data_IF_365858250011
#
_entry.id   IF_365858250011
#
_cell.length_a   1.000
_cell.length_b   1.000
_cell.length_c   1.000
_cell.angle_alpha   90.00
_cell.angle_beta   90.00
_cell.angle_gamma   90.00
#
_symmetry.space_group_name_H-M   'P 1'
#
loop_
_entity.id
_entity.type
_entity.pdbx_description
1 polymer ?
#
# COMPACT_ATOMS: atom_id res chain seq x y z
N UNK A 1 42.17 7.84 8.33
CA UNK A 1 40.53 6.98 8.67
C UNK A 1 39.72 7.34 7.30
N UNK A 2 39.04 6.50 6.55
CA UNK A 2 38.20 6.81 5.42
C UNK A 2 37.34 7.43 5.90
N UNK A 3 36.77 8.64 5.46
CA UNK A 3 35.24 9.43 5.57
C UNK A 3 34.06 8.07 5.10
N UNK A 4 33.45 7.82 5.61
CA UNK A 4 32.47 7.09 5.15
C UNK A 4 31.68 7.91 3.91
N UNK A 5 31.25 7.18 2.61
CA UNK A 5 30.64 7.81 1.47
C UNK A 5 29.26 8.48 2.07
N UNK A 6 29.01 9.79 1.76
CA UNK A 6 28.13 10.48 1.81
C UNK A 6 26.82 10.01 0.52
N UNK A 7 25.87 9.09 1.55
CA UNK A 7 24.77 8.75 1.00
C UNK A 7 24.34 9.80 -0.63
N UNK A 8 24.05 9.39 -1.77
CA UNK A 8 23.64 10.05 -2.85
C UNK A 8 22.60 9.66 -2.81
N UNK A 9 21.40 10.36 -2.47
CA UNK A 9 19.80 10.33 -3.56
C UNK A 9 19.69 10.64 -4.55
N UNK A 10 19.47 10.00 -5.94
CA UNK A 10 19.73 9.87 -7.19
C UNK A 10 20.91 9.83 -8.06
N UNK A 11 20.62 10.34 -9.21
CA UNK A 11 21.93 10.06 -10.44
C UNK A 11 22.95 11.16 -10.36
N UNK A 12 22.48 12.42 -9.87
CA UNK A 12 23.18 14.10 -9.96
C UNK A 12 22.89 14.50 -8.58
N UNK A 13 23.96 14.97 -7.93
CA UNK A 13 24.45 15.96 -7.00
C UNK A 13 22.92 16.78 -6.77
N UNK A 14 22.83 16.97 -5.47
CA UNK A 14 21.71 18.02 -5.25
C UNK A 14 22.32 19.37 -5.93
N UNK A 15 21.18 20.04 -6.45
CA UNK A 15 21.22 21.41 -6.60
C UNK A 15 21.75 22.29 -5.29
N UNK A 16 21.38 22.32 -4.14
CA UNK A 16 21.62 22.83 -2.83
C UNK A 16 21.31 22.48 -1.94
N UNK A 17 22.15 22.60 -0.98
CA UNK A 17 22.10 21.52 0.12
C UNK A 17 21.98 22.64 1.73
N UNK A 18 21.34 23.97 1.16
CA UNK A 18 21.31 25.26 2.16
C UNK A 18 19.55 24.95 2.77
N UNK A 19 20.14 25.14 4.40
CA UNK A 19 18.85 24.56 5.02
C UNK A 19 17.86 25.69 4.85
N UNK A 20 16.31 25.71 5.12
CA UNK A 20 15.77 26.52 4.79
C UNK A 20 15.87 27.83 6.30
N UNK A 21 15.14 28.95 5.92
CA UNK A 21 15.50 29.90 6.20
C UNK A 21 14.29 30.11 7.29
N UNK A 22 14.28 31.04 8.27
CA UNK A 22 12.95 31.22 9.08
C UNK A 22 11.80 31.54 8.48
N UNK A 23 11.76 32.08 7.56
CA UNK A 23 10.84 32.65 6.78
C UNK A 23 9.79 31.64 5.69
N UNK A 24 10.96 31.02 5.40
CA UNK A 24 10.63 29.58 4.28
C UNK A 24 10.07 28.62 5.82
N UNK A 25 10.84 28.31 7.24
CA UNK A 25 10.14 27.64 7.79
C UNK A 25 8.30 27.76 8.23
N UNK A 26 7.91 29.46 8.13
CA UNK A 26 7.18 30.32 8.77
C UNK A 26 5.93 29.80 7.49
N UNK A 27 6.53 29.89 6.33
CA UNK A 27 5.83 29.49 4.87
C UNK A 27 5.44 28.31 4.62
N UNK A 28 6.33 26.89 5.45
CA UNK A 28 5.76 25.33 5.78
C UNK A 28 4.63 25.63 6.74
N UNK A 29 4.94 26.25 7.50
CA UNK A 29 3.57 26.12 8.78
C UNK A 29 2.35 26.65 8.24
N UNK A 30 2.19 27.53 7.34
CA UNK A 30 1.41 28.67 6.90
C UNK A 30 0.59 27.17 5.84
N UNK A 31 1.43 26.74 4.94
CA UNK A 31 1.21 25.81 4.14
C UNK A 31 0.11 24.35 5.15
N UNK A 32 1.13 23.35 5.79
CA UNK A 32 0.66 22.63 6.89
C UNK A 32 -0.93 23.13 7.52
N UNK A 33 -1.37 24.26 7.80
CA UNK A 33 -2.05 25.09 8.50
C UNK A 33 -3.67 25.02 7.26
N UNK A 34 -3.11 25.13 6.42
CA UNK A 34 -4.21 25.44 5.24
C UNK A 34 -4.62 23.49 4.52
N UNK A 35 -3.52 23.22 4.58
CA UNK A 35 -3.52 21.55 4.33
C UNK A 35 -4.37 20.85 5.47
N UNK A 36 -4.78 21.26 6.53
CA UNK A 36 -5.32 20.86 7.82
C UNK A 36 -6.86 21.25 7.64
N UNK A 37 -7.04 22.87 7.00
CA UNK A 37 -7.96 23.48 6.85
C UNK A 37 -9.19 23.03 5.94
N UNK A 38 -8.18 22.09 4.81
CA UNK A 38 -8.45 21.17 3.77
C UNK A 38 -9.08 19.86 3.82
N UNK A 39 -9.35 19.44 5.42
CA UNK A 39 -9.10 18.41 5.70
C UNK A 39 -8.50 17.29 4.83
N UNK A 40 -7.34 17.73 4.54
CA UNK A 40 -5.95 16.80 4.06
C UNK A 40 -5.31 15.74 4.64
N UNK A 41 -5.52 16.01 6.04
CA UNK A 41 -5.38 14.67 7.18
C UNK A 41 -6.18 13.74 7.80
N UNK A 42 -5.81 12.38 7.78
CA UNK A 42 -6.70 11.87 8.62
C UNK A 42 -7.08 11.51 9.98
N UNK A 43 -8.76 11.52 10.62
CA UNK A 43 -7.97 11.97 12.04
C UNK A 43 -7.78 10.72 12.39
N UNK A 44 -6.82 10.70 13.98
CA UNK A 44 -6.66 9.28 14.42
C UNK A 44 -7.26 8.53 14.63
N UNK A 45 -9.16 9.07 15.01
CA UNK A 45 -10.26 7.46 14.97
C UNK A 45 -10.02 7.05 13.53
N UNK A 46 -10.07 7.41 12.35
CA UNK A 46 -9.59 6.70 11.20
C UNK A 46 -9.17 6.24 10.79
N UNK A 47 -7.53 6.72 11.45
CA UNK A 47 -5.91 5.93 11.29
C UNK A 47 -6.40 4.30 12.01
N UNK A 48 -7.15 4.71 13.16
CA UNK A 48 -7.05 3.40 14.00
C UNK A 48 -7.64 2.50 13.20
N UNK A 49 -9.31 3.13 12.83
CA UNK A 49 -10.17 2.49 11.81
C UNK A 49 -9.50 1.31 10.68
N UNK A 50 -8.96 1.80 10.26
CA UNK A 50 -7.73 1.23 8.86
C UNK A 50 -7.20 0.93 9.48
N UNK A 51 -6.27 0.88 10.77
CA UNK A 51 -5.36 -0.56 10.98
C UNK A 51 -5.59 -1.42 11.42
N UNK A 52 -6.97 -1.50 11.88
CA UNK A 52 -7.53 -2.42 12.62
C UNK A 52 -8.46 -3.71 11.35
N UNK A 53 -8.83 -2.60 10.23
CA UNK A 53 -9.39 -3.11 9.02
C UNK A 53 -8.31 -4.31 8.34
N UNK A 54 -7.07 -3.37 8.30
CA UNK A 54 -5.72 -4.14 7.52
C UNK A 54 -5.66 -5.45 8.76
N UNK A 55 -5.80 -4.87 9.57
CA UNK A 55 -5.14 -6.69 10.39
C UNK A 55 -6.16 -7.52 10.05
N UNK A 56 -7.41 -7.29 9.93
CA UNK A 56 -8.34 -8.06 9.93
C UNK A 56 -8.65 -8.58 8.38
N UNK A 57 -8.12 -7.80 7.26
CA UNK A 57 -7.71 -8.20 5.98
C UNK A 57 -6.50 -9.69 5.88
N UNK A 58 -5.23 -9.34 6.62
CA UNK A 58 -4.29 -9.97 7.11
C UNK A 58 -4.75 -11.34 7.22
N UNK A 59 -5.68 -10.97 8.52
CA UNK A 59 -5.68 -12.59 9.10
C UNK A 59 -6.86 -13.46 8.00
N UNK A 60 -7.97 -12.68 7.17
CA UNK A 60 -8.24 -13.37 6.13
C UNK A 60 -7.43 -13.87 5.09
N UNK A 61 -6.44 -13.14 4.79
CA UNK A 61 -5.71 -13.61 3.63
C UNK A 61 -4.77 -15.00 3.87
N UNK A 62 -4.22 -14.77 5.24
CA UNK A 62 -3.79 -16.42 5.92
C UNK A 62 -4.48 -17.49 5.89
N UNK A 63 -5.84 -16.97 6.23
CA UNK A 63 -6.97 -17.98 6.02
C UNK A 63 -7.14 -18.88 4.20
N UNK A 64 -7.55 -17.22 3.69
CA UNK A 64 -7.60 -17.99 2.71
C UNK A 64 -6.40 -18.56 1.88
N UNK A 65 -5.50 -18.39 1.95
CA UNK A 65 -4.15 -19.13 1.72
C UNK A 65 -4.15 -20.64 2.22
N UNK A 66 -4.56 -21.02 3.10
CA UNK A 66 -4.78 -22.02 4.06
C UNK A 66 -6.04 -22.61 3.44
N UNK A 67 -7.15 -22.16 2.76
CA UNK A 67 -8.48 -22.98 1.95
C UNK A 67 -8.11 -23.28 0.86
N UNK A 68 -6.90 -22.12 0.03
CA UNK A 68 -6.43 -22.79 -1.24
C UNK A 68 -5.96 -23.97 -0.82
N UNK A 69 -4.50 -23.83 -0.29
CA UNK A 69 -3.48 -25.15 0.25
C UNK A 69 -4.41 -26.33 0.76
N UNK A 70 -5.40 -26.33 1.41
CA UNK A 70 -6.46 -27.50 1.76
C UNK A 70 -6.69 -28.20 0.49
N UNK A 71 -7.51 -27.23 -0.83
CA UNK A 71 -8.63 -27.22 -1.82
C UNK A 71 -7.41 -27.75 -2.92
N UNK A 72 -5.71 -27.79 -2.86
CA UNK A 72 -4.79 -28.44 -3.38
C UNK A 72 -4.23 -30.38 -3.06
N UNK A 73 -4.87 -30.61 -1.63
CA UNK A 73 -4.58 -31.71 -1.32
C UNK A 73 -3.19 -31.47 -0.37
N UNK A 74 -2.77 -29.94 -0.60
CA UNK A 74 -1.01 -29.91 0.32
C UNK A 74 -1.44 -30.69 2.23
N UNK A 75 -0.89 -31.26 2.43
CA UNK A 75 -0.12 -32.05 3.39
C UNK A 75 -1.05 -30.73 5.08
N UNK A 76 -1.48 -31.45 5.98
CA UNK A 76 -2.23 -29.90 7.25
C UNK A 76 -0.47 -29.00 7.93
N UNK A 77 0.62 -29.58 7.99
CA UNK A 77 1.93 -29.17 8.10
C UNK A 77 2.39 -27.99 6.72
N UNK A 78 2.42 -28.18 5.59
CA UNK A 78 2.22 -27.44 4.45
C UNK A 78 1.46 -26.60 4.47
N UNK A 79 -0.25 -26.92 4.67
CA UNK A 79 -0.89 -25.76 4.78
C UNK A 79 -1.08 -24.56 5.75
N UNK A 80 -0.08 -25.19 7.04
CA UNK A 80 -0.26 -24.37 8.32
C UNK A 80 1.22 -23.33 7.97
N UNK A 81 2.05 -23.95 7.56
CA UNK A 81 3.25 -22.95 7.00
C UNK A 81 3.31 -22.46 5.40
N UNK A 82 1.84 -22.39 5.12
CA UNK A 82 2.19 -21.65 3.11
C UNK A 82 1.95 -20.24 3.95
N UNK A 83 1.44 -19.76 5.19
CA UNK A 83 1.47 -18.23 5.49
C UNK A 83 0.31 -17.27 4.44
N UNK A 84 0.86 -16.48 4.09
CA UNK A 84 -0.20 -15.36 3.13
C UNK A 84 0.34 -14.00 3.50
N UNK A 85 0.38 -12.86 2.90
CA UNK A 85 1.07 -11.15 3.90
C UNK A 85 0.25 -10.59 2.56
N UNK A 86 -0.56 -9.41 2.90
CA UNK A 86 -1.04 -8.18 2.45
C UNK A 86 -0.01 -7.39 2.67
N UNK A 87 0.62 -6.18 1.32
CA UNK A 87 1.23 -5.46 1.27
C UNK A 87 -0.06 -3.95 0.75
N UNK A 88 0.11 -2.85 1.45
CA UNK A 88 -0.07 -1.54 0.97
C UNK A 88 0.54 -0.77 -0.02
N UNK A 89 -0.13 -0.24 -0.78
CA UNK A 89 1.00 0.35 -1.94
C UNK A 89 0.34 1.81 -1.85
N UNK A 90 0.59 2.59 -3.19
CA UNK A 90 0.03 3.93 -3.75
C UNK A 90 0.64 5.15 -2.21
N UNK A 91 -0.59 5.85 -1.95
CA UNK A 91 -0.76 7.08 -0.97
C UNK A 91 -0.52 6.73 0.66
N UNK A 92 -1.65 5.64 0.48
CA UNK A 92 -1.72 4.94 1.88
C UNK A 92 0.01 4.69 2.13
N UNK A 93 0.49 3.74 1.57
CA UNK A 93 1.49 2.97 1.85
C UNK A 93 2.71 4.80 2.14
N UNK A 94 2.82 5.68 1.08
CA UNK A 94 3.53 6.94 0.99
C UNK A 94 3.20 7.82 2.55
N UNK A 95 1.89 7.21 3.03
CA UNK A 95 1.42 8.25 3.87
C UNK A 95 1.11 9.75 3.25
N UNK A 96 0.83 9.84 2.58
CA UNK A 96 -0.42 10.88 1.80
C UNK A 96 -1.59 10.49 1.14
N UNK A 97 -2.49 9.92 1.99
CA UNK A 97 -3.78 9.56 1.43
C UNK A 97 -4.54 10.14 2.94
N UNK A 98 -5.61 10.57 2.56
CA UNK A 98 -6.86 11.53 2.90
C UNK A 98 -8.09 10.18 3.09
N UNK A 99 -9.40 10.74 3.62
CA UNK A 99 -10.28 9.75 3.25
C UNK A 99 -10.20 8.86 2.50
N UNK A 100 -10.47 7.81 2.20
CA UNK A 100 -10.67 6.90 1.53
C UNK A 100 -9.12 6.16 1.24
N UNK A 101 -9.68 4.79 0.04
CA UNK A 101 -9.00 3.71 -0.32
C UNK A 101 -7.57 3.34 0.02
N UNK A 102 -7.49 2.14 0.65
CA UNK A 102 -6.88 1.56 1.15
C UNK A 102 -6.47 0.39 -0.23
N UNK A 103 -5.05 0.19 -0.74
CA UNK A 103 -4.94 -0.90 -1.80
C UNK A 103 -4.12 -1.87 -0.98
N UNK A 104 -4.37 -3.48 -1.25
CA UNK A 104 -3.55 -4.74 -0.90
C UNK A 104 -3.84 -5.77 -1.57
N UNK A 105 -2.65 -6.94 -1.46
CA UNK A 105 -2.01 -8.10 -2.44
C UNK A 105 -2.82 -9.24 -1.85
N UNK A 106 -3.23 -10.14 -2.84
CA UNK A 106 -3.88 -11.65 -2.13
C UNK A 106 -3.28 -12.40 -2.63
N UNK A 107 -3.95 -13.64 -2.68
CA UNK A 107 -3.70 -15.35 -3.67
C UNK A 107 -5.06 -15.58 -4.49
N UNK A 108 -5.21 -16.03 -4.93
CA UNK A 108 -6.54 -16.53 -6.18
C UNK A 108 -7.81 -15.65 -6.20
N UNK A 109 -8.04 -14.99 -6.81
CA UNK A 109 -9.63 -14.02 -6.51
C UNK A 109 -10.53 -14.55 -6.23
N UNK A 110 -10.63 -15.58 -7.01
CA UNK A 110 -12.07 -16.03 -6.64
C UNK A 110 -12.56 -16.80 -5.50
N UNK A 111 -11.34 -17.23 -4.82
CA UNK A 111 -11.57 -18.02 -3.32
C UNK A 111 -11.83 -16.54 -2.44
N UNK A 112 -10.97 -15.96 -2.29
CA UNK A 112 -10.68 -14.51 -1.38
C UNK A 112 -12.68 -14.27 -0.72
N UNK A 113 -13.55 -13.75 -1.67
CA UNK A 113 -14.52 -13.22 -1.51
C UNK A 113 -15.34 -14.03 0.22
N UNK A 114 -15.44 -15.17 -0.69
CA UNK A 114 -16.22 -16.03 0.51
C UNK A 114 -15.69 -16.02 2.00
N UNK A 115 -14.43 -16.00 1.90
CA UNK A 115 -13.18 -15.80 3.04
C UNK A 115 -13.49 -14.72 3.85
N UNK A 116 -13.40 -13.79 3.36
CA UNK A 116 -14.06 -12.39 3.61
C UNK A 116 -15.32 -12.32 4.52
N UNK A 117 -16.02 -12.70 3.55
CA UNK A 117 -17.51 -12.64 3.88
C UNK A 117 -17.98 -13.66 5.31
N UNK A 118 -17.00 -14.74 5.56
CA UNK A 118 -17.24 -15.66 6.70
C UNK A 118 -16.49 -15.17 7.82
N UNK A 119 -15.43 -14.57 7.84
CA UNK A 119 -14.62 -13.67 8.62
C UNK A 119 -15.16 -12.59 9.00
N UNK A 120 -15.36 -11.27 8.57
CA UNK A 120 -15.90 -10.44 8.40
C UNK A 120 -16.93 -9.94 9.68
N UNK A 121 -17.24 -9.38 10.52
CA UNK A 121 -18.23 -8.77 11.54
C UNK A 121 -19.75 -8.98 10.27
N UNK A 122 -20.79 -9.00 10.88
CA UNK A 122 -21.73 -8.63 10.33
C UNK A 122 -22.18 -7.37 9.80
N UNK A 123 -22.13 -7.29 8.42
CA UNK A 123 -22.04 -5.72 7.77
C UNK A 123 -21.09 -4.94 7.39
N UNK A 124 -19.93 -6.09 7.86
CA UNK A 124 -18.75 -4.69 7.42
C UNK A 124 -18.07 -5.00 5.86
N UNK A 125 -18.57 -5.75 5.50
CA UNK A 125 -18.68 -6.09 3.90
C UNK A 125 -19.91 -4.89 3.12
N UNK A 126 -19.91 -4.13 2.92
CA UNK A 126 -20.69 -3.68 2.10
C UNK A 126 -20.91 -3.37 0.43
N UNK A 127 -19.71 -3.52 0.19
CA UNK A 127 -19.98 -3.88 -1.37
C UNK A 127 -18.82 -4.54 -1.97
N UNK A 128 -18.84 -5.11 -2.40
CA UNK A 128 -17.28 -6.26 -3.07
C UNK A 128 -17.58 -6.22 -4.88
N UNK A 129 -16.63 -6.21 -5.57
CA UNK A 129 -16.87 -5.69 -6.89
C UNK A 129 -15.56 -6.37 -7.51
N UNK A 130 -15.26 -7.83 -7.81
CA UNK A 130 -14.63 -7.93 -8.91
C UNK A 130 -14.60 -7.69 -10.10
N UNK A 131 -13.17 -7.19 -10.88
CA UNK A 131 -12.76 -6.71 -11.83
C UNK A 131 -11.81 -7.54 -12.79
N UNK A 132 -11.73 -8.41 -13.15
CA UNK A 132 -10.52 -9.35 -13.60
C UNK A 132 -9.94 -9.42 -14.86
N UNK A 133 -10.98 -8.75 -15.53
CA UNK A 133 -10.50 -8.27 -17.21
C UNK A 133 -10.10 -6.94 -16.92
N UNK A 134 -9.54 -6.42 -16.02
CA UNK A 134 -9.04 -4.91 -15.67
C UNK A 134 -7.42 -4.81 -16.18
N UNK A 135 -6.36 -3.83 -16.43
CA UNK A 135 -5.34 -4.05 -16.93
C UNK A 135 -4.23 -5.00 -15.45
N UNK A 136 -4.49 -4.96 -14.14
CA UNK A 136 -4.52 -5.20 -12.73
C UNK A 136 -5.93 -5.91 -12.55
N UNK A 137 -6.23 -7.13 -12.66
CA UNK A 137 -7.12 -8.04 -11.44
C UNK A 137 -7.24 -7.58 -10.73
N UNK A 138 -8.61 -6.50 -10.01
CA UNK A 138 -8.82 -6.08 -8.71
C UNK A 138 -10.26 -6.23 -8.27
N UNK A 139 -10.39 -6.81 -6.97
CA UNK A 139 -11.46 -6.75 -6.29
C UNK A 139 -11.80 -5.08 -5.40
N UNK A 140 -12.87 -4.09 -5.89
CA UNK A 140 -13.21 -2.92 -5.19
C UNK A 140 -14.10 -3.29 -3.68
N UNK A 141 -13.95 -3.34 -3.02
CA UNK A 141 -14.18 -3.72 -1.86
C UNK A 141 -14.69 -2.35 -1.18
N UNK A 142 -15.85 -1.99 -0.36
CA UNK A 142 -15.95 -1.13 0.60
C UNK A 142 -16.30 -1.63 1.75
N UNK A 143 -15.15 -1.54 2.93
CA UNK A 143 -15.64 -2.36 4.20
C UNK A 143 -15.53 -1.20 5.53
N UNK A 144 -16.63 -1.51 5.83
CA UNK A 144 -16.91 -1.06 7.40
C UNK A 144 -16.66 1.06 7.07
N UNK A 145 -17.09 1.58 5.71
CA UNK A 145 -16.83 2.78 5.66
C UNK A 145 -15.39 3.00 4.88
N UNK A 146 -15.06 1.80 4.16
CA UNK A 146 -13.39 1.90 3.67
C UNK A 146 -13.49 1.21 2.54
N UNK A 147 -13.24 2.33 1.61
CA UNK A 147 -13.05 2.05 0.19
C UNK A 147 -11.43 1.10 -0.07
N UNK A 148 -11.62 -0.16 -0.32
CA UNK A 148 -10.23 -1.15 -0.73
C UNK A 148 -10.33 -1.21 -1.57
N UNK A 149 -9.32 -1.40 -2.48
CA UNK A 149 -8.46 -2.02 -3.69
C UNK A 149 -7.70 -3.52 -4.06
N UNK A 150 -8.33 -4.28 -3.57
CA UNK A 150 -7.20 -5.51 -3.65
C UNK A 150 -7.06 -6.20 -4.85
N UNK A 151 -5.83 -6.16 -4.91
CA UNK A 151 -5.44 -6.81 -6.67
C UNK A 151 -4.60 -8.13 -5.84
N UNK A 152 -4.23 -8.52 -6.57
CA UNK A 152 -3.64 -9.90 -6.45
C UNK A 152 -1.70 -10.17 -7.35
N UNK A 153 -0.61 -10.69 -6.61
CA UNK A 153 0.22 -11.69 -7.34
C UNK A 153 0.90 -12.85 -6.35
N UNK A 154 0.58 -13.73 -7.42
CA UNK A 154 1.52 -15.32 -6.86
C UNK A 154 3.14 -15.01 -6.56
N UNK A 155 3.39 -15.63 -5.84
CA UNK A 155 4.90 -15.70 -5.48
C UNK A 155 5.11 -17.41 -5.74
N UNK A 156 6.23 -17.70 -6.96
CA UNK A 156 6.66 -18.74 -6.64
C UNK A 156 7.77 -18.99 -5.35
N UNK A 157 7.12 -19.33 -4.39
CA UNK A 157 7.72 -19.79 -3.27
C UNK A 157 6.91 -20.40 -2.25
N UNK A 158 7.70 -21.61 -1.63
CA UNK A 158 6.82 -22.87 -0.74
C UNK A 158 6.04 -21.94 0.34
N UNK A 159 6.65 -20.84 1.29
CA UNK A 159 5.88 -19.96 1.93
C UNK A 159 5.50 -18.66 1.62
N UNK A 160 4.79 -17.98 2.17
CA UNK A 160 5.03 -16.39 2.25
C UNK A 160 4.55 -16.00 3.56
N UNK A 161 6.34 -15.96 3.98
CA UNK A 161 5.86 -15.46 5.86
C UNK A 161 5.39 -13.91 5.78
N UNK A 162 5.05 -13.52 7.25
CA UNK A 162 4.52 -12.04 7.43
C UNK A 162 5.82 -11.20 7.51
N UNK A 163 7.14 -11.45 7.10
CA UNK A 163 8.26 -10.61 7.38
C UNK A 163 8.87 -10.58 5.77
N UNK A 164 8.38 -11.04 5.04
CA UNK A 164 8.90 -11.23 3.44
C UNK A 164 8.52 -9.89 3.28
N UNK A 165 9.72 -9.48 2.47
CA UNK A 165 9.75 -8.07 1.69
C UNK A 165 9.97 -8.76 -0.16
N UNK A 166 9.34 -7.61 -0.64
CA UNK A 166 9.05 -7.47 -2.08
C UNK A 166 10.52 -6.78 -2.89
N UNK A 167 11.20 -6.54 -2.02
CA UNK A 167 13.00 -5.85 -2.80
C UNK A 167 13.14 -6.89 -3.91
N UNK A 168 13.36 -8.24 -3.35
CA UNK A 168 14.36 -9.41 -3.94
C UNK A 168 13.51 -9.40 -5.65
N UNK A 169 14.60 -8.94 -6.66
CA UNK A 169 13.81 -8.98 -8.05
C UNK A 169 13.60 -10.12 -8.34
N UNK A 170 14.45 -11.65 -7.28
CA UNK A 170 14.01 -12.83 -7.74
C UNK A 170 12.78 -13.40 -7.57
N UNK A 171 11.77 -12.73 -6.84
CA UNK A 171 10.23 -13.19 -6.52
C UNK A 171 9.51 -12.55 -7.87
N UNK A 172 10.01 -11.77 -9.00
CA UNK A 172 9.67 -11.53 -10.08
C UNK A 172 9.92 -12.60 -11.33
N UNK A 173 10.26 -13.57 -10.84
CA UNK A 173 10.68 -14.94 -11.86
C UNK A 173 9.43 -15.62 -12.28
N UNK A 174 9.28 -15.70 -13.30
CA UNK A 174 8.01 -17.08 -14.00
C UNK A 174 7.02 -16.15 -13.98
N UNK A 175 6.90 -14.85 -13.07
CA UNK A 175 5.53 -14.06 -13.04
C UNK A 175 4.85 -13.64 -14.53
N UNK A 176 3.65 -13.89 -14.67
CA UNK A 176 3.26 -13.00 -15.86
C UNK A 176 3.10 -11.56 -15.58
N UNK A 177 2.91 -10.93 -17.08
CA UNK A 177 2.88 -9.62 -16.88
C UNK A 177 1.83 -8.98 -15.92
N UNK A 178 0.72 -9.46 -15.78
CA UNK A 178 -0.66 -9.15 -14.89
C UNK A 178 0.23 -8.80 -12.98
N UNK A 179 0.83 -9.88 -13.02
CA UNK A 179 1.22 -10.37 -11.53
C UNK A 179 2.87 -9.25 -10.79
N UNK A 180 3.44 -9.19 -12.21
CA UNK A 180 4.87 -8.28 -12.23
C UNK A 180 3.28 -6.68 -11.95
N UNK A 181 2.92 -6.43 -12.93
CA UNK A 181 2.45 -4.91 -12.56
C UNK A 181 2.13 -5.20 -10.92
N UNK A 182 1.04 -5.90 -10.66
CA UNK A 182 0.38 -6.07 -9.37
C UNK A 182 1.52 -5.58 -7.75
N UNK A 183 2.97 -6.92 -8.23
CA UNK A 183 3.86 -6.51 -7.48
C UNK A 183 4.71 -4.81 -7.51
N UNK A 184 4.64 -4.74 -8.79
CA UNK A 184 5.55 -3.66 -8.81
C UNK A 184 4.94 -2.15 -8.27
N UNK A 185 3.48 -2.29 -8.11
CA UNK A 185 2.71 -1.01 -7.45
C UNK A 185 3.24 -0.90 -5.86
N UNK A 186 3.35 -1.92 -4.91
CA UNK A 186 4.13 -1.97 -4.00
C UNK A 186 5.61 -1.51 -3.50
N UNK A 187 7.05 -2.21 -4.91
CA UNK A 187 7.68 -1.92 -5.28
C UNK A 187 8.20 -0.89 -5.46
N UNK A 188 7.79 -0.12 -6.13
CA UNK A 188 7.74 1.47 -6.57
C UNK A 188 7.55 2.21 -5.40
N UNK A 189 6.67 2.34 -4.36
CA UNK A 189 6.36 2.94 -3.55
C UNK A 189 7.42 2.89 -2.76
N UNK A 190 8.09 1.54 -2.22
CA UNK A 190 8.88 0.97 -1.07
C UNK A 190 10.48 2.06 -1.50
N UNK A 191 10.60 1.65 -3.05
CA UNK A 191 11.84 2.17 -3.82
C UNK A 191 12.16 3.87 -3.41
N UNK A 192 10.76 4.37 -3.80
CA UNK A 192 10.14 6.19 -3.74
C UNK A 192 10.58 6.70 -2.53
N UNK A 193 10.44 5.89 -1.29
CA UNK A 193 10.51 6.31 0.04
C UNK A 193 12.00 5.78 0.86
N UNK A 194 12.74 5.04 -0.29
CA UNK A 194 14.28 4.94 -0.06
C UNK A 194 15.26 5.68 -0.87
N UNK A 195 14.28 6.51 -1.57
CA UNK A 195 15.26 7.44 -2.51
C UNK A 195 14.95 8.84 -2.69
N UNK A 196 13.70 9.12 -0.88
CA UNK A 196 13.95 10.71 -0.69
C UNK A 196 14.85 10.64 0.57
N UNK A 197 15.50 11.72 0.51
CA UNK A 197 16.58 12.07 2.38
C UNK A 197 15.90 12.52 2.95
N UNK A 198 14.85 13.18 3.27
CA UNK A 198 13.57 13.61 4.26
C UNK A 198 12.27 13.01 3.87
N UNK A 199 11.37 11.85 4.54
CA UNK A 199 10.24 10.82 3.92
C UNK A 199 9.29 12.36 4.71
N UNK A 200 9.62 13.24 5.40
CA UNK A 200 8.48 13.87 6.48
C UNK A 200 8.11 14.98 5.55
N UNK A 201 9.25 15.96 4.94
CA UNK A 201 9.28 16.97 4.11
C UNK A 201 8.29 16.36 2.62
N UNK A 202 9.63 15.34 1.61
CA UNK A 202 8.95 14.17 0.84
C UNK A 202 6.95 14.07 0.81
N UNK A 203 6.69 14.30 2.12
CA UNK A 203 5.03 13.72 2.37
C UNK A 203 4.02 14.99 2.19
N UNK A 204 4.87 15.97 2.90
CA UNK A 204 4.34 17.21 3.00
C UNK A 204 4.05 17.99 1.69
N UNK A 205 4.79 17.61 0.79
CA UNK A 205 4.95 18.24 -0.58
C UNK A 205 4.04 17.45 -1.64
N UNK A 206 4.19 16.41 -1.17
CA UNK A 206 3.33 15.28 -1.93
C UNK A 206 1.74 15.64 -1.69
N UNK A 207 1.40 15.90 -0.74
CA UNK A 207 -0.30 16.78 -0.10
C UNK A 207 -0.57 17.78 -0.96
N UNK A 208 0.57 18.63 -0.51
CA UNK A 208 0.14 19.99 -1.23
C UNK A 208 -0.35 19.76 -2.97
N UNK A 209 0.71 19.04 -3.34
CA UNK A 209 0.79 18.73 -5.22
C UNK A 209 -0.73 18.18 -5.34
N UNK A 210 -0.76 17.11 -4.51
CA UNK A 210 -2.15 16.23 -4.88
C UNK A 210 -3.19 16.76 -4.70
N UNK A 211 -3.41 17.86 -3.91
CA UNK A 211 -4.89 18.81 -3.45
C UNK A 211 -4.44 19.98 -4.62
N UNK A 212 -3.34 20.65 -5.01
CA UNK A 212 -3.45 21.36 -6.48
C UNK A 212 -3.72 20.98 -7.46
N UNK A 213 -3.26 19.73 -7.88
CA UNK A 213 -3.34 18.71 -8.80
C UNK A 213 -5.07 18.44 -9.27
N UNK A 214 -5.84 18.39 -8.32
CA UNK A 214 -7.10 17.80 -7.79
C UNK A 214 -7.89 18.96 -8.38
N UNK A 215 -7.59 20.04 -7.28
CA UNK A 215 -8.15 21.80 -7.73
C UNK A 215 -7.90 22.25 -9.34
N UNK A 216 -7.13 22.01 -10.19
CA UNK A 216 -6.74 22.58 -11.54
C UNK A 216 -7.52 21.80 -12.40
N UNK A 217 -7.69 19.89 -12.31
CA UNK A 217 -8.49 19.09 -12.72
C UNK A 217 -10.32 20.12 -12.80
N UNK A 218 -10.63 20.16 -11.17
CA UNK A 218 -11.87 20.75 -11.63
C UNK A 218 -11.84 22.26 -12.25
N UNK A 219 -11.23 23.13 -12.61
CA UNK A 219 -11.04 23.96 -13.02
C UNK A 219 -10.99 23.75 -14.92
N UNK A 220 -10.74 23.29 -15.31
CA UNK A 220 -10.55 22.61 -16.95
C UNK A 220 -11.60 21.85 -16.88
#
# INVERSE_FOLDING_TARGET
MATPPVRQWGVTPPISTVLPTPDELAANDDLISELKLQNNFESPAETEHRKNTLQLIQRVTVEFVKVVSRKKGLSPAAVEAAGGKIFTYGSYRLGVYGPGESPVVLDRFSDFPPVLERMAPQGAVEKMTPVPDAFVPIIKLEFSGISIDLIYARLIVPSVPLNLDLKNNDYLRGLDEKEVRSLNGTRVTDEILELVPQQKTFRLALRAIKLWAQRKKHLS
#
